data_IF_360582205716
#
_entry.id   IF_360582205716
#
_cell.length_a   1.000
_cell.length_b   1.000
_cell.length_c   1.000
_cell.angle_alpha   90.00
_cell.angle_beta   90.00
_cell.angle_gamma   90.00
#
_symmetry.space_group_name_H-M   'P 1'
#
loop_
_entity.id
_entity.type
_entity.pdbx_description
1 polymer ?
#
# COMPACT_ATOMS: atom_id res chain seq x y z
N UNK A 1 28.66 -74.42 -17.17
CA UNK A 1 28.05 -76.05 -16.64
C UNK A 1 27.32 -75.73 -15.23
N UNK A 2 26.46 -76.00 -15.29
CA UNK A 2 25.27 -75.90 -13.71
C UNK A 2 25.54 -76.33 -12.71
N UNK A 3 25.66 -75.80 -11.01
CA UNK A 3 25.40 -76.56 -10.30
C UNK A 3 24.69 -75.68 -8.84
N UNK A 4 23.81 -76.12 -8.69
CA UNK A 4 22.36 -75.72 -7.62
C UNK A 4 23.38 -75.61 -6.06
N UNK A 5 22.59 -74.94 -5.15
CA UNK A 5 22.37 -74.78 -4.38
C UNK A 5 21.46 -74.14 -3.46
N UNK A 6 20.72 -73.82 -3.23
CA UNK A 6 19.73 -74.14 -2.41
C UNK A 6 19.57 -73.21 -0.68
N UNK A 7 18.90 -72.03 -0.43
CA UNK A 7 17.33 -71.74 -0.19
C UNK A 7 17.69 -72.43 1.26
N UNK A 8 17.99 -71.44 2.67
CA UNK A 8 16.89 -70.69 3.46
C UNK A 8 17.83 -69.77 4.26
N UNK A 9 16.25 -69.08 4.69
CA UNK A 9 16.31 -68.18 5.69
C UNK A 9 14.68 -67.56 5.75
N UNK A 10 14.37 -67.79 6.83
CA UNK A 10 12.23 -67.35 6.54
C UNK A 10 12.65 -66.01 7.13
N UNK A 11 11.47 -65.08 6.68
CA UNK A 11 11.01 -64.11 7.54
C UNK A 11 10.68 -63.80 8.96
N UNK A 12 11.90 -63.35 9.43
CA UNK A 12 11.25 -62.71 10.97
C UNK A 12 11.21 -61.51 11.13
N UNK A 13 9.57 -61.33 10.99
CA UNK A 13 8.56 -60.30 11.86
C UNK A 13 9.35 -59.83 12.75
N UNK A 14 10.20 -58.89 13.06
CA UNK A 14 10.21 -58.03 14.17
C UNK A 14 9.72 -56.83 13.71
N UNK A 15 8.23 -56.50 14.02
CA UNK A 15 7.46 -55.50 14.16
C UNK A 15 7.97 -54.20 15.16
N UNK A 16 8.84 -53.34 14.17
CA UNK A 16 9.02 -51.98 15.10
C UNK A 16 7.98 -51.11 14.84
N UNK A 17 6.88 -50.71 14.93
CA UNK A 17 5.46 -50.04 15.03
C UNK A 17 6.55 -48.35 15.65
N UNK A 18 6.95 -47.79 14.34
CA UNK A 18 7.31 -46.40 14.42
C UNK A 18 6.12 -45.30 14.60
N UNK A 19 5.65 -44.80 15.36
CA UNK A 19 4.56 -44.30 15.60
C UNK A 19 5.37 -42.76 15.88
N UNK A 20 4.99 -42.65 14.47
CA UNK A 20 4.78 -41.40 13.90
C UNK A 20 4.51 -40.20 14.36
N UNK A 21 4.73 -39.93 15.91
CA UNK A 21 4.71 -38.94 16.23
C UNK A 21 4.91 -37.65 14.93
N UNK A 22 4.00 -36.83 13.65
CA UNK A 22 3.98 -35.67 13.27
C UNK A 22 3.64 -34.90 14.29
N UNK A 23 4.60 -34.90 15.13
CA UNK A 23 4.76 -32.88 15.73
C UNK A 23 4.75 -31.83 14.81
N UNK A 24 3.41 -31.44 14.40
CA UNK A 24 2.82 -30.36 13.73
C UNK A 24 3.11 -29.80 14.85
N UNK A 25 4.32 -28.89 14.97
CA UNK A 25 4.73 -27.53 15.42
C UNK A 25 4.32 -26.93 14.55
N UNK A 26 3.22 -26.26 14.26
CA UNK A 26 2.42 -24.94 13.67
C UNK A 26 3.53 -23.66 14.56
N UNK A 27 4.82 -24.01 14.02
CA UNK A 27 5.01 -22.31 14.27
C UNK A 27 4.76 -21.28 13.54
N UNK A 28 3.62 -21.15 14.01
CA UNK A 28 2.99 -19.61 13.46
C UNK A 28 4.15 -19.07 13.96
N UNK A 29 4.14 -18.03 13.11
CA UNK A 29 5.28 -16.85 13.31
C UNK A 29 4.26 -16.05 14.26
N UNK A 30 4.48 -15.42 14.89
CA UNK A 30 3.91 -14.40 15.46
C UNK A 30 3.71 -12.91 14.61
N UNK A 31 2.33 -12.86 14.12
CA UNK A 31 2.60 -11.43 13.61
C UNK A 31 2.29 -10.73 14.47
N UNK A 32 3.85 -9.55 14.12
CA UNK A 32 3.33 -8.37 14.77
C UNK A 32 2.32 -7.59 14.36
N UNK A 33 1.11 -6.91 15.52
CA UNK A 33 0.69 -6.32 15.07
C UNK A 33 1.12 -4.98 15.25
N UNK A 34 -0.10 -4.39 13.90
CA UNK A 34 0.64 -3.31 12.70
C UNK A 34 0.56 -1.94 13.75
N UNK A 35 1.71 -1.73 13.77
CA UNK A 35 1.82 -0.06 14.55
C UNK A 35 1.64 1.34 13.70
N UNK A 36 0.68 2.10 14.59
CA UNK A 36 -0.05 3.07 13.82
C UNK A 36 0.77 4.43 13.89
N UNK A 37 1.06 5.12 12.84
CA UNK A 37 2.58 6.56 12.86
C UNK A 37 1.87 7.56 13.65
N UNK A 38 0.61 7.51 13.82
CA UNK A 38 0.08 8.79 14.28
C UNK A 38 -0.50 8.66 16.03
N UNK A 39 0.10 9.69 16.72
CA UNK A 39 -0.72 9.45 18.51
C UNK A 39 -2.30 9.49 18.33
N UNK A 40 -2.66 9.04 19.41
CA UNK A 40 -2.40 8.64 20.56
C UNK A 40 -2.14 6.97 20.57
N UNK A 41 -1.94 6.44 19.26
CA UNK A 41 -1.28 4.96 19.16
C UNK A 41 0.06 4.52 19.97
N UNK A 42 0.20 3.73 20.50
CA UNK A 42 1.69 3.31 21.70
C UNK A 42 2.29 3.80 20.44
N UNK A 43 3.80 4.65 21.54
CA UNK A 43 4.78 5.07 20.39
C UNK A 43 5.06 3.60 19.71
N UNK A 44 5.15 4.53 18.06
CA UNK A 44 5.31 3.32 17.23
C UNK A 44 7.11 2.93 17.72
N UNK A 45 7.89 1.69 18.26
CA UNK A 45 8.65 1.53 18.55
C UNK A 45 9.59 1.52 17.70
N UNK A 46 9.39 1.41 16.23
CA UNK A 46 10.31 1.61 15.21
C UNK A 46 10.56 2.62 14.30
N UNK A 47 10.28 3.62 14.85
CA UNK A 47 10.83 5.26 14.49
C UNK A 47 9.82 5.37 13.13
N UNK A 48 8.94 4.84 12.83
CA UNK A 48 8.10 5.06 11.54
C UNK A 48 7.34 6.92 11.58
N UNK A 49 7.29 8.06 10.40
CA UNK A 49 6.44 9.04 10.71
C UNK A 49 6.02 9.06 9.51
N UNK A 50 5.11 10.15 9.31
CA UNK A 50 4.30 10.64 7.97
C UNK A 50 5.57 11.07 6.65
N UNK A 51 7.03 11.56 7.57
CA UNK A 51 7.84 12.75 7.10
C UNK A 51 8.76 11.21 6.11
N UNK A 52 8.71 10.72 6.40
CA UNK A 52 8.91 9.09 5.69
C UNK A 52 8.83 8.90 4.36
N UNK A 53 7.90 9.72 4.07
CA UNK A 53 7.34 9.25 2.49
C UNK A 53 6.75 10.64 2.13
N UNK A 54 6.93 10.90 0.98
CA UNK A 54 6.56 12.12 0.23
C UNK A 54 6.38 11.34 -1.83
N UNK A 55 5.77 12.53 -2.01
CA UNK A 55 5.14 12.11 -3.32
C UNK A 55 5.10 13.32 -4.23
N UNK A 56 6.07 13.66 -5.30
CA UNK A 56 6.30 14.61 -6.05
C UNK A 56 5.20 14.83 -7.45
N UNK A 57 4.82 15.46 -7.66
CA UNK A 57 3.59 15.18 -9.56
C UNK A 57 3.88 16.79 -9.84
N UNK A 58 4.76 16.83 -10.97
CA UNK A 58 5.03 18.50 -11.47
C UNK A 58 5.88 19.30 -10.24
N UNK A 59 4.91 20.56 -9.80
CA UNK A 59 5.62 20.97 -8.58
C UNK A 59 4.95 20.95 -7.66
N UNK A 60 3.83 20.05 -7.39
CA UNK A 60 3.53 19.85 -5.87
C UNK A 60 3.98 18.52 -5.32
N UNK A 61 3.62 18.74 -4.03
CA UNK A 61 4.49 17.62 -3.06
C UNK A 61 3.60 17.37 -2.50
N UNK A 62 2.81 16.04 -2.26
CA UNK A 62 1.99 15.52 -1.42
C UNK A 62 2.74 14.87 -0.38
N UNK A 63 2.57 14.65 1.05
CA UNK A 63 2.36 13.88 2.58
C UNK A 63 1.75 13.09 2.78
N UNK A 64 1.92 11.65 3.31
CA UNK A 64 1.16 10.78 3.97
C UNK A 64 -0.18 11.10 4.61
N UNK A 65 -1.26 10.66 4.69
CA UNK A 65 -2.33 11.38 5.41
C UNK A 65 -2.45 10.19 6.45
N UNK A 66 -1.71 9.25 6.35
CA UNK A 66 -1.47 7.89 7.34
C UNK A 66 -0.34 7.17 7.04
N UNK A 67 0.01 6.41 7.72
CA UNK A 67 0.95 4.98 7.83
C UNK A 67 0.79 4.08 8.68
N UNK A 68 1.09 3.00 8.88
CA UNK A 68 1.30 1.84 9.29
C UNK A 68 2.14 1.23 9.16
N UNK A 69 3.31 0.71 10.18
CA UNK A 69 4.64 -0.14 10.26
C UNK A 69 4.70 -1.27 10.91
N UNK A 70 5.69 -1.89 10.12
CA UNK A 70 5.49 -3.73 10.78
C UNK A 70 4.96 -4.49 10.70
N UNK A 71 4.61 -4.94 9.08
CA UNK A 71 4.00 -5.71 8.99
C UNK A 71 4.72 -7.09 8.33
N UNK A 72 5.20 -8.17 9.07
CA UNK A 72 5.99 -9.20 8.10
C UNK A 72 4.91 -9.98 7.77
N UNK A 73 4.72 -9.43 6.39
CA UNK A 73 3.73 -10.30 5.30
C UNK A 73 3.90 -12.45 5.33
N UNK A 74 5.43 -12.28 5.49
CA UNK A 74 5.95 -13.40 5.62
C UNK A 74 5.70 -14.08 3.81
N UNK A 75 5.31 -13.66 2.87
CA UNK A 75 5.11 -13.53 1.51
C UNK A 75 4.13 -12.18 1.11
N UNK A 76 5.47 -11.50 0.23
CA UNK A 76 5.19 -10.15 -0.38
C UNK A 76 4.68 -10.51 -1.40
N UNK A 77 3.81 -11.00 -1.94
CA UNK A 77 3.03 -11.30 -3.27
C UNK A 77 2.24 -9.60 -3.03
N UNK A 78 1.93 -9.16 -4.24
CA UNK A 78 1.14 -7.82 -4.58
C UNK A 78 -0.35 -8.43 -4.04
N UNK A 79 -1.04 -9.84 -4.33
CA UNK A 79 -2.37 -10.27 -4.21
C UNK A 79 -2.62 -10.12 -2.55
N UNK A 80 -1.02 -10.58 -1.89
CA UNK A 80 -1.63 -11.02 -0.40
C UNK A 80 -1.35 -9.31 -0.09
N UNK A 81 -0.33 -8.82 -0.16
CA UNK A 81 -0.23 -7.21 0.39
C UNK A 81 -1.31 -6.31 0.49
N UNK A 82 -2.29 -6.56 -1.03
CA UNK A 82 -3.34 -5.70 -1.51
C UNK A 82 -3.91 -6.35 -0.08
N UNK A 83 -4.57 -7.93 0.08
CA UNK A 83 -5.22 -8.16 1.18
C UNK A 83 -4.98 -7.92 2.45
N UNK A 84 -3.81 -7.28 2.84
CA UNK A 84 -3.31 -7.24 4.02
C UNK A 84 -3.99 -5.66 4.36
N UNK A 85 -3.65 -4.68 3.04
CA UNK A 85 -3.27 -3.11 3.03
C UNK A 85 -5.19 -3.38 3.12
N UNK A 86 -5.81 -3.85 2.54
CA UNK A 86 -8.05 -3.72 3.04
C UNK A 86 -8.45 -4.61 4.13
N UNK A 87 -7.26 -5.09 4.59
CA UNK A 87 -7.37 -4.99 6.40
C UNK A 87 -7.04 -4.63 7.22
N UNK A 88 -6.44 -3.57 6.96
CA UNK A 88 -6.27 -2.27 7.53
C UNK A 88 -7.28 -1.24 7.52
N UNK A 89 -7.23 0.19 8.38
CA UNK A 89 -8.33 0.92 8.02
C UNK A 89 -8.91 1.71 6.87
N UNK A 90 -7.94 1.06 5.62
CA UNK A 90 -8.06 1.63 4.84
C UNK A 90 -8.94 0.38 3.39
N UNK A 91 -9.89 0.47 3.63
CA UNK A 91 -10.37 -0.16 2.69
C UNK A 91 -10.47 0.17 1.17
N UNK A 92 -11.06 -0.71 0.07
CA UNK A 92 -11.53 -0.67 -0.79
C UNK A 92 -10.05 0.08 -2.18
N UNK A 93 -9.15 -0.77 -1.90
CA UNK A 93 -7.88 -0.47 -2.48
C UNK A 93 -8.52 -1.88 -3.88
N UNK A 94 -8.16 -1.70 -5.12
CA UNK A 94 -8.95 -2.28 -5.99
C UNK A 94 -7.57 -3.33 -6.60
N UNK A 95 -6.35 -2.64 -7.00
CA UNK A 95 -5.10 -3.48 -7.42
C UNK A 95 -3.81 -2.39 -6.93
N UNK A 96 -2.92 -3.19 -7.59
CA UNK A 96 -1.85 -2.34 -7.35
C UNK A 96 -0.61 -3.35 -8.84
N UNK A 97 0.39 -2.33 -7.95
CA UNK A 97 2.31 -2.77 -8.95
C UNK A 97 3.17 -2.99 -7.90
N UNK A 98 4.18 -3.57 -8.16
CA UNK A 98 5.47 -3.98 -7.46
C UNK A 98 6.73 -4.17 -8.20
N UNK A 99 7.45 -3.56 -8.26
CA UNK A 99 9.07 -3.57 -8.71
C UNK A 99 9.93 -3.87 -7.34
N UNK A 100 11.14 -5.08 -7.68
CA UNK A 100 12.02 -5.31 -6.55
C UNK A 100 13.40 -4.43 -7.39
N UNK A 101 14.23 -4.32 -5.78
CA UNK A 101 14.74 -3.11 -5.86
C UNK A 101 16.52 -4.43 -6.65
N UNK A 102 17.18 -3.39 -7.52
CA UNK A 102 17.96 -4.22 -8.62
C UNK A 102 17.40 -5.18 -9.94
N UNK A 103 16.14 -4.75 -9.84
CA UNK A 103 15.07 -5.22 -10.90
C UNK A 103 15.08 -5.84 -12.52
N UNK A 104 15.91 -7.04 -12.55
CA UNK A 104 15.41 -6.89 -14.47
C UNK A 104 13.56 -6.51 -14.58
N UNK A 105 13.19 -7.06 -15.55
CA UNK A 105 11.57 -7.43 -15.97
C UNK A 105 10.70 -8.10 -14.82
N UNK A 106 10.18 -7.14 -13.48
CA UNK A 106 8.82 -7.72 -12.91
C UNK A 106 8.19 -7.30 -13.63
N UNK A 107 7.20 -8.91 -14.19
CA UNK A 107 6.01 -8.83 -14.63
C UNK A 107 4.96 -7.84 -13.71
N UNK A 108 5.09 -7.75 -12.23
CA UNK A 108 3.75 -6.93 -11.14
C UNK A 108 4.45 -5.16 -11.29
N UNK A 109 5.59 -5.24 -12.10
CA UNK A 109 5.62 -3.52 -11.94
C UNK A 109 5.00 -2.99 -13.05
N UNK A 110 3.67 -3.61 -13.49
CA UNK A 110 2.77 -2.81 -14.25
C UNK A 110 1.49 -3.13 -14.04
N UNK A 111 0.47 -2.30 -14.24
CA UNK A 111 -1.02 -2.80 -14.08
C UNK A 111 -1.73 -1.99 -14.93
N UNK A 112 -3.37 -2.03 -14.93
CA UNK A 112 -4.08 -1.00 -15.18
C UNK A 112 -5.56 -1.20 -14.75
N UNK A 113 -5.83 0.28 -13.61
CA UNK A 113 -6.66 0.37 -12.67
C UNK A 113 -7.86 1.52 -12.98
N UNK A 114 -8.62 1.29 -12.98
CA UNK A 114 -9.71 2.59 -13.13
C UNK A 114 -9.68 3.13 -14.84
N UNK A 115 -9.15 2.43 -15.67
CA UNK A 115 -8.82 3.25 -16.51
C UNK A 115 -7.65 3.66 -17.18
N UNK A 116 -6.54 3.90 -16.03
CA UNK A 116 -5.57 3.90 -16.07
C UNK A 116 -4.56 3.03 -16.32
N UNK A 117 -3.10 3.44 -16.90
CA UNK A 117 -1.93 2.44 -16.66
C UNK A 117 -1.20 3.14 -15.84
N UNK A 118 -0.40 1.99 -15.24
CA UNK A 118 0.44 2.52 -14.24
C UNK A 118 1.62 1.47 -14.15
N UNK A 119 2.79 2.17 -13.92
CA UNK A 119 4.24 1.46 -13.65
C UNK A 119 4.78 1.72 -12.71
N UNK A 120 5.75 1.37 -12.40
CA UNK A 120 6.59 1.59 -11.22
C UNK A 120 8.45 0.86 -11.40
N UNK A 121 9.42 1.76 -11.33
CA UNK A 121 10.33 1.85 -11.23
C UNK A 121 11.43 2.34 -10.32
N UNK A 122 12.77 1.12 -9.94
CA UNK A 122 13.23 1.41 -9.02
C UNK A 122 14.43 2.72 -9.50
N UNK A 123 14.57 3.38 -8.59
CA UNK A 123 15.89 4.41 -9.19
C UNK A 123 17.05 4.02 -8.36
N UNK A 124 18.02 4.83 -8.58
CA UNK A 124 18.94 4.96 -7.67
C UNK A 124 19.22 5.10 -6.22
N UNK A 125 18.96 3.87 -5.07
CA UNK A 125 19.43 4.63 -3.92
C UNK A 125 20.21 5.76 -3.85
N UNK A 126 20.23 6.54 -2.59
CA UNK A 126 21.11 7.88 -1.97
C UNK A 126 21.64 7.92 -0.56
N UNK A 127 22.44 8.33 -0.04
CA UNK A 127 23.05 8.36 1.13
C UNK A 127 23.60 6.52 1.60
N UNK A 128 23.83 6.61 2.64
CA UNK A 128 24.26 5.28 3.60
C UNK A 128 24.04 5.00 4.96
N UNK A 129 24.18 3.72 4.91
CA UNK A 129 23.54 3.43 6.45
C UNK A 129 22.61 3.91 6.60
N UNK A 130 22.15 4.30 7.83
CA UNK A 130 21.20 4.76 8.51
C UNK A 130 20.02 5.69 8.02
N UNK A 131 20.87 6.47 7.04
CA UNK A 131 20.42 7.54 6.50
C UNK A 131 20.22 7.24 4.51
N UNK A 132 20.06 6.23 4.59
CA UNK A 132 19.54 5.85 3.11
C UNK A 132 18.38 6.19 2.73
N UNK A 133 18.23 6.69 1.37
CA UNK A 133 16.91 6.88 0.60
C UNK A 133 17.16 6.49 -0.42
N UNK A 134 15.87 5.54 -0.42
CA UNK A 134 15.25 4.27 -1.64
C UNK A 134 14.29 5.92 -2.60
N UNK A 135 14.78 6.37 -4.03
CA UNK A 135 14.02 6.48 -4.53
C UNK A 135 13.45 5.82 -5.33
N UNK A 136 12.19 6.36 -5.89
CA UNK A 136 11.48 5.35 -7.09
C UNK A 136 10.60 6.51 -8.06
N UNK A 137 9.87 5.93 -9.16
CA UNK A 137 9.43 6.42 -10.34
C UNK A 137 8.31 5.86 -10.70
N UNK A 138 6.69 6.21 -10.19
CA UNK A 138 5.53 5.69 -10.49
C UNK A 138 5.37 6.86 -11.82
N UNK A 139 4.84 6.06 -13.12
CA UNK A 139 4.54 6.89 -14.32
C UNK A 139 3.00 5.94 -14.43
N UNK A 140 2.09 6.80 -14.92
CA UNK A 140 0.64 6.58 -15.47
C UNK A 140 0.79 7.16 -17.12
N UNK A 141 -0.16 6.31 -17.52
CA UNK A 141 -0.65 6.66 -19.03
C UNK A 141 -2.05 6.54 -19.26
N UNK A 142 -3.16 7.37 -20.03
CA UNK A 142 -4.42 6.65 -20.28
C UNK A 142 -4.47 5.51 -20.75
N UNK A 143 -4.96 4.68 -20.37
CA UNK A 143 -5.39 3.03 -21.17
C UNK A 143 -6.96 3.37 -21.82
N UNK A 144 -7.95 4.32 -22.30
CA UNK A 144 -9.06 4.72 -23.13
C UNK A 144 -8.94 4.65 -24.48
N UNK A 145 -7.77 4.47 -25.41
CA UNK A 145 -7.36 4.56 -26.64
C UNK A 145 -8.00 6.05 -27.04
N UNK A 146 -8.85 5.49 -27.84
CA UNK A 146 -9.20 6.73 -28.77
C UNK A 146 -10.67 7.23 -27.86
N UNK A 147 -11.34 6.71 -26.50
CA UNK A 147 -12.44 6.97 -25.90
C UNK A 147 -11.88 8.90 -25.49
N UNK A 148 -13.14 9.13 -24.33
CA UNK A 148 -12.84 10.43 -23.65
C UNK A 148 -11.58 10.14 -22.47
N UNK A 149 -10.64 11.00 -22.65
CA UNK A 149 -9.72 10.36 -21.44
C UNK A 149 -10.11 10.66 -20.08
N UNK A 150 -9.50 9.64 -19.47
CA UNK A 150 -9.70 9.32 -17.70
C UNK A 150 -9.06 10.79 -16.87
N UNK A 151 -7.99 11.46 -17.67
CA UNK A 151 -6.83 12.22 -17.15
C UNK A 151 -7.88 13.63 -17.62
N UNK A 152 -8.04 14.70 -16.54
CA UNK A 152 -7.29 14.61 -15.00
C UNK A 152 -7.85 13.65 -14.16
N UNK A 153 -7.31 13.17 -13.43
CA UNK A 153 -8.09 11.98 -12.28
C UNK A 153 -7.62 12.57 -10.90
N UNK A 154 -8.54 12.27 -9.93
CA UNK A 154 -7.98 12.00 -8.27
C UNK A 154 -8.17 10.46 -8.16
N UNK A 155 -6.86 10.36 -7.60
CA UNK A 155 -6.63 9.09 -6.81
C UNK A 155 -6.13 9.11 -5.70
N UNK A 156 -6.47 7.79 -4.92
CA UNK A 156 -5.76 7.95 -3.59
C UNK A 156 -5.14 6.58 -3.63
N UNK A 157 -3.31 6.63 -3.27
CA UNK A 157 -2.54 5.54 -3.21
C UNK A 157 -2.08 5.28 -1.91
N UNK A 158 -1.95 3.95 -1.65
CA UNK A 158 -1.14 3.26 -0.79
C UNK A 158 -0.22 2.96 -0.91
N UNK A 159 1.24 3.48 -0.47
CA UNK A 159 2.73 3.15 -0.81
C UNK A 159 3.39 1.65 0.39
N UNK A 160 3.50 0.57 0.07
CA UNK A 160 4.02 -0.44 0.86
C UNK A 160 5.35 -0.25 0.36
N UNK A 161 6.34 0.25 0.98
CA UNK A 161 7.79 -0.05 0.90
C UNK A 161 8.63 -1.54 1.83
N UNK A 162 9.04 -2.45 1.71
CA UNK A 162 9.63 -3.28 2.17
C UNK A 162 11.19 -3.28 2.61
N UNK A 163 11.33 -3.13 3.72
CA UNK A 163 12.49 -2.99 4.48
C UNK A 163 13.18 -4.81 4.83
N UNK A 164 14.08 -4.51 5.25
CA UNK A 164 14.79 -6.53 5.32
C UNK A 164 14.35 -6.72 6.31
N UNK A 165 13.45 -6.14 7.49
CA UNK A 165 13.25 -6.81 8.47
C UNK A 165 11.55 -6.62 8.66
N UNK A 166 10.62 -5.63 7.91
CA UNK A 166 9.30 -5.66 7.95
C UNK A 166 9.28 -4.69 6.57
N UNK A 167 7.39 -4.63 6.89
CA UNK A 167 6.62 -3.70 5.37
C UNK A 167 5.87 -2.41 6.04
N UNK A 168 6.17 -1.61 5.68
CA UNK A 168 5.39 0.13 5.59
C UNK A 168 4.65 0.24 4.95
N UNK A 169 3.13 1.29 5.07
CA UNK A 169 2.27 1.57 4.56
C UNK A 169 2.16 2.84 4.50
N UNK A 170 2.04 3.74 3.24
CA UNK A 170 1.87 5.16 3.79
C UNK A 170 0.64 5.50 3.09
N UNK A 171 -0.14 5.91 3.14
CA UNK A 171 -1.43 5.99 2.79
C UNK A 171 -1.69 7.92 2.04
N UNK A 172 -1.77 8.14 0.53
CA UNK A 172 -2.26 8.87 0.27
C UNK A 172 -3.36 9.37 -0.59
N UNK A 173 -3.72 10.78 -0.21
CA UNK A 173 -5.56 10.92 -0.51
C UNK A 173 -5.14 11.90 -1.55
N UNK A 174 -6.60 11.98 -2.51
CA UNK A 174 -6.74 13.36 -3.14
C UNK A 174 -5.05 13.33 -4.46
N UNK A 175 -4.58 12.53 -4.70
CA UNK A 175 -3.47 12.71 -5.54
C UNK A 175 -3.85 13.14 -6.81
N UNK A 176 -3.51 14.50 -7.44
CA UNK A 176 -4.05 15.00 -8.83
C UNK A 176 -3.28 14.81 -9.87
N UNK A 177 -3.71 13.30 -11.00
CA UNK A 177 -2.86 12.98 -11.89
C UNK A 177 -3.34 14.26 -12.98
N UNK A 178 -2.48 14.62 -13.61
CA UNK A 178 -2.56 15.67 -14.45
C UNK A 178 -2.80 15.43 -16.07
N UNK A 179 -3.44 16.07 -16.82
CA UNK A 179 -3.61 15.36 -18.22
C UNK A 179 -2.94 16.24 -19.26
N UNK A 180 -1.86 16.69 -19.25
CA UNK A 180 -1.53 17.71 -20.15
C UNK A 180 -0.14 16.13 -20.89
N UNK A 181 -0.27 16.20 -21.94
CA UNK A 181 -0.73 17.17 -22.93
C UNK A 181 -1.80 16.29 -23.57
N UNK A 182 -2.14 14.84 -23.33
CA UNK A 182 -2.99 13.54 -22.89
C UNK A 182 -2.97 12.49 -22.78
N UNK A 183 -1.15 12.34 -22.52
CA UNK A 183 -0.41 11.52 -21.77
C UNK A 183 0.29 11.83 -20.98
N UNK A 184 0.06 12.05 -19.93
CA UNK A 184 0.73 12.47 -18.76
C UNK A 184 1.58 11.24 -18.01
N UNK A 185 2.90 11.54 -17.93
CA UNK A 185 3.70 10.69 -17.13
C UNK A 185 4.29 11.35 -15.83
N UNK A 186 4.01 11.43 -14.32
CA UNK A 186 5.00 11.82 -13.49
C UNK A 186 5.53 10.98 -13.14
N UNK A 187 6.71 11.40 -12.17
CA UNK A 187 7.68 10.22 -11.19
C UNK A 187 7.45 10.82 -9.82
N UNK A 188 7.14 9.64 -8.99
CA UNK A 188 6.90 10.12 -7.79
C UNK A 188 8.52 9.74 -7.28
N UNK A 189 8.95 10.53 -6.16
CA UNK A 189 10.60 10.48 -5.51
C UNK A 189 9.60 10.09 -4.13
N UNK A 190 9.71 8.63 -3.98
CA UNK A 190 9.43 8.27 -2.05
C UNK A 190 11.29 8.71 -1.43
N UNK A 191 10.92 8.70 -0.28
CA UNK A 191 12.43 9.15 0.49
C UNK A 191 11.81 8.38 2.02
N UNK A 192 12.10 6.99 1.86
CA UNK A 192 12.14 6.51 3.09
C UNK A 192 13.27 6.68 4.36
N UNK A 193 13.29 6.88 5.04
CA UNK A 193 14.35 7.37 6.27
C UNK A 193 14.61 6.16 6.86
N UNK A 194 15.89 5.57 7.17
CA UNK A 194 16.10 4.89 8.59
C UNK A 194 16.38 5.72 9.89
N UNK A 195 16.13 4.46 11.17
CA UNK A 195 16.43 5.51 12.27
C UNK A 195 16.65 4.04 13.27
N UNK A 196 17.51 4.09 13.99
CA UNK A 196 18.42 2.90 14.98
C UNK A 196 16.70 2.71 15.27
N UNK A 197 16.62 1.06 14.91
CA UNK A 197 15.33 0.17 15.51
C UNK A 197 14.10 0.25 14.27
N UNK A 198 14.26 0.91 13.05
CA UNK A 198 13.62 0.49 11.95
C UNK A 198 14.48 -0.83 11.07
N UNK A 199 13.38 -1.48 10.24
CA UNK A 199 13.73 -2.51 9.58
C UNK A 199 14.95 -2.52 8.34
N UNK A 200 16.26 -2.16 9.02
CA UNK A 200 16.96 -2.11 7.72
C UNK A 200 18.07 -2.68 7.79
N UNK A 201 18.17 -3.43 6.35
CA UNK A 201 19.61 -3.91 5.65
C UNK A 201 19.25 -3.70 4.27
N UNK A 202 18.72 -2.44 4.05
CA UNK A 202 18.51 -2.58 1.90
C UNK A 202 16.35 -2.58 2.04
N UNK A 203 16.02 -1.75 1.21
CA UNK A 203 14.77 -1.75 0.57
C UNK A 203 14.79 -2.93 -0.05
N UNK A 204 13.88 -3.81 -0.25
CA UNK A 204 13.50 -5.09 -0.77
C UNK A 204 13.12 -4.42 -1.80
N UNK A 205 11.64 -3.41 -2.02
CA UNK A 205 10.80 -3.61 -3.10
C UNK A 205 9.73 -2.06 -2.49
N UNK A 206 9.18 -1.85 -3.55
CA UNK A 206 8.09 -0.65 -3.60
C UNK A 206 7.03 -1.56 -4.46
N UNK A 207 5.45 -1.52 -3.66
CA UNK A 207 4.20 -1.48 -4.38
C UNK A 207 3.85 -0.16 -3.78
N UNK A 208 2.97 -0.06 -4.97
CA UNK A 208 1.71 1.05 -4.93
C UNK A 208 0.32 0.20 -5.49
N UNK A 209 -0.60 0.51 -4.56
CA UNK A 209 -1.88 -0.24 -4.34
C UNK A 209 -2.83 1.32 -4.63
N UNK A 210 -3.82 1.21 -5.48
CA UNK A 210 -5.20 2.27 -6.13
C UNK A 210 -6.15 2.14 -5.67
N UNK A 211 -6.98 3.15 -5.08
CA UNK A 211 -8.28 3.19 -5.17
C UNK A 211 -8.77 4.11 -5.74
N UNK A 212 -9.96 4.23 -6.66
CA UNK A 212 -10.90 5.19 -7.24
C UNK A 212 -10.21 6.00 -8.24
N UNK A 213 -9.62 5.88 -8.95
CA UNK A 213 -9.80 6.89 -10.25
C UNK A 213 -10.94 7.64 -10.83
N UNK A 214 -11.21 8.69 -10.09
CA UNK A 214 -12.28 9.46 -9.99
C UNK A 214 -11.90 10.68 -11.47
N UNK A 215 -12.41 10.56 -12.86
CA UNK A 215 -12.15 12.09 -13.41
C UNK A 215 -12.54 12.66 -12.51
N UNK A 216 -11.59 13.62 -12.89
CA UNK A 216 -12.31 15.00 -12.29
C UNK A 216 -12.71 15.75 -13.66
N UNK A 217 -14.32 15.27 -14.26
CA UNK A 217 -15.05 16.16 -15.41
C UNK A 217 -14.80 17.08 -15.36
N UNK A 218 -14.83 17.89 -16.32
CA UNK A 218 -14.67 19.74 -16.52
C UNK A 218 -15.11 20.12 -15.45
N UNK A 219 -13.94 20.61 -14.43
CA UNK A 219 -13.94 20.64 -13.52
C UNK A 219 -15.10 21.03 -12.52
N UNK A 220 -15.29 20.65 -10.90
CA UNK A 220 -16.45 21.16 -9.76
C UNK A 220 -15.13 22.66 -9.73
N UNK A 221 -15.89 23.76 -9.95
CA UNK A 221 -15.44 25.08 -9.57
C UNK A 221 -14.70 24.98 -7.53
N UNK A 222 -13.86 25.89 -7.55
CA UNK A 222 -13.55 25.73 -6.02
C UNK A 222 -14.77 25.01 -4.97
N UNK A 223 -14.40 24.24 -4.51
CA UNK A 223 -15.32 23.41 -3.82
C UNK A 223 -16.87 24.45 -3.02
N UNK A 224 -18.14 24.08 -3.58
CA UNK A 224 -18.71 24.32 -3.24
C UNK A 224 -19.13 23.86 -2.03
N UNK A 225 -19.39 24.41 -0.50
CA UNK A 225 -19.06 23.72 0.38
C UNK A 225 -20.58 23.07 0.64
N UNK A 226 -20.09 21.56 1.02
CA UNK A 226 -21.25 20.39 1.01
C UNK A 226 -22.31 21.37 1.58
N UNK A 227 -23.27 20.96 1.36
CA UNK A 227 -24.76 21.81 1.65
C UNK A 227 -25.04 21.01 3.01
N UNK A 228 -24.36 20.55 3.45
CA UNK A 228 -24.83 20.10 4.97
C UNK A 228 -24.54 21.75 6.09
N UNK A 229 -23.74 22.23 5.98
CA UNK A 229 -23.59 23.41 7.51
C UNK A 229 -24.06 24.44 7.11
N UNK A 230 -24.75 24.88 5.65
CA UNK A 230 -25.41 26.09 5.11
C UNK A 230 -27.32 25.67 5.12
N UNK A 231 -27.28 24.29 5.23
CA UNK A 231 -28.84 24.13 5.57
C UNK A 231 -28.69 24.03 7.04
N UNK A 232 -27.79 23.70 7.78
CA UNK A 232 -28.06 23.61 8.86
C UNK A 232 -28.41 25.15 9.85
N UNK A 233 -27.37 25.74 9.01
CA UNK A 233 -27.43 27.78 9.64
C UNK A 233 -28.59 27.82 9.09
N UNK A 234 -29.45 27.66 8.08
CA UNK A 234 -30.55 28.08 7.58
C UNK A 234 -31.65 27.65 8.34
N UNK A 235 -31.68 26.34 8.64
CA UNK A 235 -32.65 26.03 9.73
C UNK A 235 -32.46 26.23 11.49
N UNK A 236 -31.24 26.79 11.57
CA UNK A 236 -31.11 27.28 12.73
C UNK A 236 -32.01 28.85 12.84
N UNK A 237 -31.78 29.48 11.78
CA UNK A 237 -31.97 31.12 11.61
C UNK A 237 -33.38 31.15 11.54
N UNK A 238 -33.99 29.89 11.05
CA UNK A 238 -35.50 30.00 11.09
C UNK A 238 -36.82 29.46 12.33
N UNK A 239 -35.85 28.55 13.24
CA UNK A 239 -36.03 28.14 14.56
C UNK A 239 -36.01 29.25 15.77
N UNK A 240 -34.96 30.08 15.07
CA UNK A 240 -35.12 31.30 16.70
C UNK A 240 -35.77 32.64 16.22
N UNK A 241 -35.91 32.61 14.83
CA UNK A 241 -37.31 33.46 14.41
C UNK A 241 -38.73 33.33 15.15
N UNK A 242 -39.01 31.78 15.10
CA UNK A 242 -39.81 31.69 15.79
C UNK A 242 -40.60 31.87 17.03
N UNK A 243 -39.02 31.51 17.97
CA UNK A 243 -39.12 31.50 19.53
C UNK A 243 -39.21 33.25 19.56
N UNK A 244 -38.80 34.54 18.89
CA UNK A 244 -38.81 35.56 19.42
C UNK A 244 -40.29 36.08 19.38
N UNK A 245 -41.17 35.54 18.56
CA UNK A 245 -42.55 36.00 18.11
C UNK A 245 -43.58 35.80 19.24
N UNK A 246 -42.91 35.06 20.11
CA UNK A 246 -43.96 34.23 21.37
C UNK A 246 -43.72 35.30 22.83
N UNK A 247 -42.78 36.23 22.44
CA UNK A 247 -42.95 37.16 23.81
C UNK A 247 -43.21 38.39 23.81
N UNK A 248 -44.17 38.34 23.36
CA UNK A 248 -44.53 39.68 22.65
C UNK A 248 -46.24 39.42 23.02
N UNK A 249 -47.17 39.19 24.13
CA UNK A 249 -48.41 39.22 23.85
C UNK A 249 -49.42 38.94 25.50
#
# INVERSE_FOLDING_TARGET
MFKDAKINNKPILTGTLLLALAGVFATGTAQAVPGYCLPPAPVQTDGLALTDATITIDATTYSPVDCYGVVDTGNSSLANNLTYLNNLRWDDFLGGIKDDIGGGLDPEASGTFGGLSYSIETLSDTGSGLNKVSNFKISWSDANGAAAPNLPAMVDLALQWKGANGDVFYLFEDLELLADPTSGTGSIEIKVTNKPGNADNGTSHLSAFFRQAVSSGPGPGPGIPEPAPLLLIALGGLALGWVSRRKGS
#
